data_IF_848244621645
#
_entry.id   IF_848244621645
#
_cell.length_a   1.000
_cell.length_b   1.000
_cell.length_c   1.000
_cell.angle_alpha   90.00
_cell.angle_beta   90.00
_cell.angle_gamma   90.00
#
_symmetry.space_group_name_H-M   'P 1'
#
loop_
_entity.id
_entity.type
_entity.pdbx_description
1 polymer ?
#
# COMPACT_ATOMS: atom_id res chain seq x y z
N UNK A 1 -17.71 20.46 -15.12
CA UNK A 1 -17.91 18.99 -15.04
C UNK A 1 -19.00 18.65 -14.17
N UNK A 2 -19.37 17.75 -13.68
CA UNK A 2 -20.56 17.61 -12.53
C UNK A 2 -19.65 16.85 -11.39
N UNK A 3 -20.00 17.72 -10.10
CA UNK A 3 -18.83 16.99 -8.56
C UNK A 3 -18.58 15.99 -8.50
N UNK A 4 -19.88 15.06 -8.92
CA UNK A 4 -19.97 13.49 -8.96
C UNK A 4 -19.43 13.28 -10.16
N UNK A 5 -19.42 13.61 -11.48
CA UNK A 5 -17.68 12.84 -12.30
C UNK A 5 -16.77 13.25 -11.43
N UNK A 6 -16.48 14.31 -11.38
CA UNK A 6 -14.98 14.54 -10.49
C UNK A 6 -14.56 13.21 -9.74
N UNK A 7 -15.62 13.23 -8.42
CA UNK A 7 -15.38 12.19 -7.42
C UNK A 7 -15.41 10.46 -8.05
N UNK A 8 -16.01 10.35 -8.91
CA UNK A 8 -15.51 8.97 -9.45
C UNK A 8 -13.79 8.86 -9.92
N UNK A 9 -13.82 9.82 -11.26
CA UNK A 9 -12.35 10.07 -11.76
C UNK A 9 -11.27 9.94 -10.36
N UNK A 10 -11.32 10.65 -9.16
CA UNK A 10 -10.77 10.41 -7.82
C UNK A 10 -11.05 9.34 -7.54
N UNK A 11 -12.01 8.85 -7.24
CA UNK A 11 -11.98 7.38 -6.73
C UNK A 11 -11.11 6.22 -7.40
N UNK A 12 -11.23 6.16 -9.04
CA UNK A 12 -10.50 5.44 -9.98
C UNK A 12 -9.11 5.90 -9.75
N UNK A 13 -8.25 6.63 -9.89
CA UNK A 13 -7.17 7.08 -9.05
C UNK A 13 -6.80 6.89 -8.02
N UNK A 14 -7.34 7.35 -6.80
CA UNK A 14 -6.88 6.64 -5.53
C UNK A 14 -6.73 5.08 -5.83
N UNK A 15 -7.70 3.87 -5.98
CA UNK A 15 -8.03 2.69 -6.41
C UNK A 15 -6.78 2.37 -6.88
N UNK A 16 -6.16 3.01 -7.84
CA UNK A 16 -4.77 2.62 -8.70
C UNK A 16 -3.78 2.86 -7.98
N UNK A 17 -3.70 3.73 -6.92
CA UNK A 17 -2.59 4.51 -6.46
C UNK A 17 -2.75 3.27 -4.72
N UNK A 18 -3.95 2.30 -4.45
CA UNK A 18 -3.67 1.62 -3.00
C UNK A 18 -2.93 0.71 -4.16
N UNK A 19 -3.54 -0.07 -5.48
CA UNK A 19 -2.87 -1.21 -5.98
C UNK A 19 -1.28 -1.20 -6.39
N UNK A 20 -1.10 -0.04 -6.92
CA UNK A 20 0.16 0.35 -6.78
C UNK A 20 1.51 0.16 -5.32
N UNK A 21 1.12 0.47 -4.45
CA UNK A 21 1.22 0.62 -3.00
C UNK A 21 1.30 -0.92 -2.94
N UNK A 22 0.18 -1.60 -3.21
CA UNK A 22 0.31 -3.12 -2.65
C UNK A 22 1.38 -3.75 -3.60
N UNK A 23 1.40 -3.66 -4.61
CA UNK A 23 2.52 -3.86 -5.83
C UNK A 23 4.04 -3.51 -4.77
N UNK A 24 3.95 -2.67 -4.37
CA UNK A 24 5.18 -1.96 -3.75
C UNK A 24 6.04 -2.78 -2.61
N UNK A 25 5.03 -2.94 -1.50
CA UNK A 25 4.54 -3.74 0.00
C UNK A 25 5.18 -5.40 -0.94
N UNK A 26 4.64 -5.70 -2.37
CA UNK A 26 4.93 -7.53 -2.56
C UNK A 26 6.15 -7.43 -2.72
N UNK A 27 6.60 -6.48 -3.57
CA UNK A 27 8.49 -6.15 -4.03
C UNK A 27 9.32 -6.13 -2.97
N UNK A 28 8.66 -5.18 -2.07
CA UNK A 28 9.48 -5.15 -0.76
C UNK A 28 9.50 -6.46 -0.26
N UNK A 29 8.92 -7.22 0.33
CA UNK A 29 8.41 -8.49 0.77
C UNK A 29 9.50 -9.14 0.23
N UNK A 30 9.16 -9.36 -1.50
CA UNK A 30 10.64 -10.17 -2.03
C UNK A 30 11.54 -9.68 -1.44
N UNK A 31 12.22 -8.36 -1.83
CA UNK A 31 13.20 -8.39 -1.61
C UNK A 31 13.95 -8.64 -0.16
N UNK A 32 12.78 -8.02 1.13
CA UNK A 32 13.52 -8.93 2.52
C UNK A 32 14.00 -10.47 2.31
N UNK A 33 12.92 -11.11 1.26
CA UNK A 33 13.43 -12.77 1.60
C UNK A 33 14.91 -12.55 0.60
N UNK A 34 15.04 -12.05 0.06
CA UNK A 34 16.68 -12.25 -0.92
C UNK A 34 17.83 -11.88 0.38
N UNK A 35 17.31 -10.44 0.86
CA UNK A 35 18.28 -10.55 2.23
C UNK A 35 18.24 -11.06 3.43
N UNK A 36 17.55 -11.89 3.93
CA UNK A 36 17.29 -12.65 4.63
C UNK A 36 17.65 -14.06 4.25
N UNK A 37 18.08 -15.03 3.02
CA UNK A 37 18.42 -15.58 2.51
C UNK A 37 20.11 -15.54 2.48
N UNK A 38 20.76 -13.94 1.41
CA UNK A 38 22.03 -13.32 1.67
C UNK A 38 22.57 -13.40 3.34
N UNK A 39 21.94 -12.77 4.07
CA UNK A 39 22.55 -13.46 5.59
C UNK A 39 22.77 -14.64 5.72
N UNK A 40 21.72 -15.88 5.84
CA UNK A 40 21.64 -16.81 5.93
C UNK A 40 23.16 -17.53 5.48
N UNK A 41 23.01 -17.24 4.21
CA UNK A 41 24.53 -17.64 3.62
C UNK A 41 25.75 -16.79 3.96
N UNK A 42 25.89 -15.82 4.22
CA UNK A 42 26.91 -15.10 4.54
C UNK A 42 26.71 -15.68 6.61
N UNK A 43 26.42 -16.22 7.12
CA UNK A 43 26.66 -17.01 8.25
C UNK A 43 27.26 -18.69 8.15
N UNK A 44 26.74 -18.91 7.00
CA UNK A 44 27.15 -20.30 6.64
C UNK A 44 28.71 -19.95 6.20
N UNK A 45 28.96 -19.12 5.50
CA UNK A 45 30.38 -18.84 4.88
C UNK A 45 31.24 -18.01 6.24
N UNK A 46 30.74 -17.46 7.12
CA UNK A 46 31.15 -17.43 8.65
C UNK A 46 31.61 -18.51 9.27
N UNK A 47 30.48 -19.40 9.59
CA UNK A 47 31.01 -21.02 10.26
C UNK A 47 31.68 -21.36 9.49
N UNK A 48 32.18 -21.24 8.00
CA UNK A 48 33.24 -22.09 7.55
C UNK A 48 34.40 -21.49 7.85
N UNK A 49 34.40 -20.23 7.59
CA UNK A 49 35.86 -19.52 7.68
C UNK A 49 36.60 -19.56 9.38
N UNK A 50 35.54 -19.59 10.20
CA UNK A 50 35.95 -20.00 11.51
C UNK A 50 36.46 -21.01 12.04
N UNK A 51 35.34 -22.57 11.49
CA UNK A 51 36.44 -23.79 11.78
C UNK A 51 37.25 -23.74 11.01
N UNK A 52 37.90 -23.50 9.63
CA UNK A 52 39.31 -22.96 9.06
C UNK A 52 40.09 -22.42 9.89
N UNK A 53 39.62 -21.55 10.82
CA UNK A 53 40.29 -20.86 11.16
C UNK A 53 41.22 -22.04 12.82
N UNK A 54 40.02 -22.67 13.63
CA UNK A 54 39.83 -23.43 14.22
C UNK A 54 40.99 -24.71 13.99
N UNK A 55 41.00 -25.23 12.83
CA UNK A 55 41.61 -26.09 12.46
C UNK A 55 43.42 -25.84 12.12
N UNK A 56 43.40 -24.50 11.40
CA UNK A 56 44.82 -24.04 11.44
C UNK A 56 45.32 -23.76 12.74
N UNK A 57 44.68 -23.49 13.95
CA UNK A 57 44.93 -23.02 15.49
C UNK A 57 45.41 -24.65 15.54
N UNK A 58 44.72 -25.54 15.82
CA UNK A 58 44.84 -26.84 15.88
C UNK A 58 45.82 -27.66 15.19
N UNK A 59 46.08 -27.46 14.18
CA UNK A 59 47.57 -27.78 13.49
C UNK A 59 48.48 -27.39 13.57
N UNK A 60 48.83 -26.01 14.03
CA UNK A 60 49.94 -25.31 14.89
C UNK A 60 50.42 -25.78 16.05
N UNK A 61 49.07 -25.65 17.19
CA UNK A 61 49.43 -26.26 18.31
C UNK A 61 49.82 -27.97 18.29
N UNK A 62 49.26 -28.58 17.57
CA UNK A 62 50.26 -29.91 17.31
C UNK A 62 51.33 -30.27 16.82
N UNK A 63 51.48 -29.61 15.76
CA UNK A 63 53.04 -29.14 15.47
C UNK A 63 54.02 -28.90 15.95
N UNK A 64 53.85 -27.77 17.31
CA UNK A 64 54.69 -27.27 17.84
C UNK A 64 54.57 -27.72 19.73
N UNK A 65 53.93 -28.84 19.68
CA UNK A 65 53.84 -29.75 20.85
C UNK A 65 54.93 -30.66 21.08
N UNK A 66 55.47 -30.91 22.71
CA UNK A 66 56.49 -31.60 22.86
C UNK A 66 56.36 -33.21 22.34
N UNK A 67 57.83 -33.58 21.67
CA UNK A 67 57.82 -34.58 21.27
C UNK A 67 57.80 -34.55 19.70
N UNK A 68 57.48 -33.30 18.84
CA UNK A 68 57.28 -33.07 17.41
C UNK A 68 58.97 -32.88 16.76
N UNK A 69 59.39 -33.51 15.79
CA UNK A 69 60.52 -33.07 14.58
C UNK A 69 60.27 -31.67 14.03
N UNK A 70 59.91 -30.55 14.81
CA UNK A 70 59.77 -29.51 14.17
C UNK A 70 60.49 -28.42 13.11
N UNK A 71 60.66 -28.06 12.30
CA UNK A 71 61.51 -27.43 11.95
C UNK A 71 61.08 -25.76 11.86
N UNK A 72 62.05 -24.96 12.19
CA UNK A 72 61.88 -23.64 12.69
C UNK A 72 61.15 -22.90 11.38
N UNK A 73 60.88 -23.06 10.01
CA UNK A 73 60.75 -22.64 9.18
C UNK A 73 58.71 -23.32 8.79
N UNK A 74 58.45 -24.37 8.77
CA UNK A 74 57.58 -24.76 9.11
C UNK A 74 56.35 -23.94 10.43
N UNK A 75 56.99 -23.91 11.48
CA UNK A 75 56.72 -22.82 12.60
C UNK A 75 55.81 -21.37 11.97
N UNK A 76 56.85 -20.71 11.08
CA UNK A 76 56.83 -19.36 10.81
C UNK A 76 55.53 -19.68 9.45
N UNK A 77 55.49 -20.74 8.89
CA UNK A 77 54.47 -20.93 7.42
C UNK A 77 53.23 -21.09 8.10
N UNK A 78 52.95 -22.37 9.23
CA UNK A 78 51.75 -22.03 10.02
C UNK A 78 51.48 -21.27 10.94
N UNK A 79 51.96 -20.44 11.07
CA UNK A 79 51.83 -19.18 11.84
C UNK A 79 51.07 -17.98 10.67
N UNK A 80 51.81 -17.92 9.42
CA UNK A 80 51.37 -16.93 8.52
C UNK A 80 49.66 -17.83 8.21
N UNK A 81 49.66 -18.95 7.65
CA UNK A 81 48.62 -19.70 7.36
C UNK A 81 47.57 -19.74 8.73
N UNK A 82 47.23 -19.29 9.83
CA UNK A 82 46.59 -18.93 11.37
C UNK A 82 46.11 -17.44 10.76
N UNK A 83 46.99 -16.49 10.55
CA UNK A 83 47.03 -15.48 10.37
C UNK A 83 46.33 -14.73 9.27
N UNK A 84 46.22 -15.68 7.94
CA UNK A 84 45.80 -15.89 7.18
C UNK A 84 43.98 -16.51 7.41
N UNK A 85 44.60 -17.34 8.15
CA UNK A 85 42.89 -17.38 8.38
C UNK A 85 42.31 -16.75 8.80
N UNK A 86 42.46 -16.09 10.26
CA UNK A 86 41.75 -15.11 11.46
C UNK A 86 41.64 -13.92 10.34
N UNK A 87 41.98 -13.52 9.43
CA UNK A 87 42.18 -12.37 8.74
C UNK A 87 40.40 -12.44 8.05
N UNK A 88 40.89 -13.70 7.09
CA UNK A 88 39.27 -14.61 6.36
C UNK A 88 38.02 -14.38 7.23
N UNK A 89 38.07 -14.82 8.83
CA UNK A 89 37.29 -15.22 9.85
C UNK A 89 36.68 -13.87 9.99
N UNK A 90 37.50 -12.75 10.45
CA UNK A 90 37.50 -11.83 10.43
C UNK A 90 36.52 -10.76 9.63
N UNK A 91 36.76 -10.91 8.37
CA UNK A 91 36.40 -10.17 7.35
C UNK A 91 35.14 -11.27 7.13
N UNK A 92 34.73 -12.64 6.95
CA UNK A 92 33.28 -12.93 7.18
C UNK A 92 32.48 -12.69 8.62
N UNK A 93 32.65 -12.38 9.88
CA UNK A 93 32.03 -11.93 10.49
C UNK A 93 31.59 -10.51 10.02
N UNK A 94 32.30 -9.61 9.35
CA UNK A 94 32.00 -8.44 9.40
C UNK A 94 30.95 -8.01 8.23
N UNK A 95 31.00 -9.00 6.76
CA UNK A 95 30.48 -9.72 6.21
C UNK A 95 28.89 -10.07 6.79
N UNK A 96 28.63 -10.73 7.85
CA UNK A 96 27.49 -11.07 8.67
C UNK A 96 26.62 -9.91 8.97
N UNK A 97 27.89 -9.42 9.73
CA UNK A 97 27.07 -8.47 10.30
C UNK A 97 26.50 -7.02 9.10
N UNK A 98 27.30 -6.69 8.18
CA UNK A 98 26.43 -5.93 7.33
C UNK A 98 25.14 -6.48 6.60
N UNK A 99 24.90 -8.01 6.09
CA UNK A 99 24.35 -8.37 5.68
C UNK A 99 22.83 -8.32 6.98
N UNK A 100 23.20 -8.65 8.00
CA UNK A 100 22.18 -8.21 9.00
C UNK A 100 21.70 -6.61 8.92
N UNK A 101 22.71 -5.69 9.32
CA UNK A 101 22.14 -4.32 8.54
C UNK A 101 21.15 -4.43 7.70
N UNK A 102 21.00 -5.04 6.34
CA UNK A 102 20.53 -4.81 4.89
C UNK A 102 18.96 -5.69 5.63
N UNK A 103 19.70 -6.34 6.18
CA UNK A 103 17.80 -6.98 6.92
C UNK A 103 17.29 -6.38 7.26
N UNK A 104 17.87 -5.65 8.65
CA UNK A 104 16.81 -4.37 9.69
C UNK A 104 16.26 -3.62 8.81
N UNK A 105 17.21 -3.02 7.62
CA UNK A 105 16.54 -1.98 6.38
C UNK A 105 15.87 -2.53 5.69
N UNK A 106 15.69 -3.06 5.50
CA UNK A 106 14.82 -4.24 4.81
C UNK A 106 13.53 -4.41 5.35
N UNK A 107 13.34 -4.69 6.52
CA UNK A 107 12.47 -5.24 7.11
C UNK A 107 12.07 -3.44 7.59
N UNK A 108 12.89 -2.72 8.00
CA UNK A 108 12.16 -1.12 8.04
C UNK A 108 11.13 -0.81 6.69
N UNK A 109 11.67 -0.98 5.75
CA UNK A 109 11.21 -0.63 4.67
C UNK A 109 9.65 -1.09 4.30
N UNK A 110 9.88 -2.26 4.06
CA UNK A 110 8.73 -3.37 4.21
C UNK A 110 7.45 -2.71 5.35
N UNK A 111 7.74 -2.40 6.47
CA UNK A 111 6.67 -1.85 7.56
C UNK A 111 6.66 -0.08 6.78
N UNK A 112 7.04 0.66 6.32
CA UNK A 112 6.81 2.04 5.89
C UNK A 112 5.97 1.11 4.31
N UNK A 113 6.46 0.63 3.51
CA UNK A 113 5.22 0.29 2.58
C UNK A 113 3.89 -0.20 3.38
N UNK A 114 3.61 -1.10 4.36
CA UNK A 114 2.50 -1.27 4.82
C UNK A 114 2.06 0.04 5.59
N UNK A 115 2.31 1.31 5.98
CA UNK A 115 1.48 2.02 6.60
C UNK A 115 1.61 3.09 5.35
N UNK A 116 2.09 2.78 3.89
CA UNK A 116 1.81 3.58 2.90
C UNK A 116 0.16 3.03 2.47
N UNK A 117 0.39 1.73 2.28
CA UNK A 117 -0.89 1.26 1.63
C UNK A 117 -2.04 1.21 2.64
N UNK A 118 -1.60 1.10 3.87
CA UNK A 118 -2.87 1.64 4.69
C UNK A 118 -3.10 2.88 4.53
N UNK A 119 -2.48 3.90 4.41
CA UNK A 119 -3.33 5.37 4.29
C UNK A 119 -3.55 5.40 2.88
N UNK A 120 -3.36 4.67 1.60
CA UNK A 120 -3.52 4.74 0.46
C UNK A 120 -5.56 4.26 0.17
N UNK A 121 -5.20 3.49 1.15
CA UNK A 121 -7.07 2.19 1.70
C UNK A 121 -7.55 3.45 2.68
N UNK A 122 -7.20 3.87 3.43
CA UNK A 122 -7.99 4.65 4.38
C UNK A 122 -8.52 6.15 3.37
N UNK A 123 -7.39 6.59 2.30
CA UNK A 123 -8.18 7.81 1.43
C UNK A 123 -9.13 7.38 -0.07
N UNK A 124 -8.56 6.09 -0.26
CA UNK A 124 -9.55 5.67 -1.28
C UNK A 124 -11.65 5.63 -0.58
N UNK A 125 -11.29 4.90 0.59
CA UNK A 125 -12.15 5.02 1.68
C UNK A 125 -13.39 6.20 1.87
N UNK A 126 -12.57 7.37 2.38
CA UNK A 126 -12.75 8.10 2.51
C UNK A 126 -13.37 9.32 1.04
N UNK A 127 -12.59 9.04 -0.08
CA UNK A 127 -13.32 9.46 -1.29
C UNK A 127 -14.64 9.04 -1.86
N UNK A 128 -14.31 7.18 -1.25
CA UNK A 128 -15.58 6.52 -1.68
C UNK A 128 -16.88 6.88 -0.92
N UNK A 129 -16.87 7.68 0.47
CA UNK A 129 -17.72 7.75 1.32
C UNK A 129 -18.67 9.34 0.56
N UNK A 130 -17.45 10.01 0.23
CA UNK A 130 -17.67 11.27 -0.66
C UNK A 130 -18.65 11.21 -1.47
N UNK A 131 -18.01 10.57 -2.45
CA UNK A 131 -18.51 10.09 -3.43
C UNK A 131 -20.14 9.80 -3.90
N UNK A 132 -20.31 8.50 -2.48
CA UNK A 132 -21.80 8.53 -2.01
C UNK A 132 -22.71 8.92 -1.30
N UNK A 133 -21.76 10.27 -0.47
CA UNK A 133 -22.69 11.25 0.18
C UNK A 133 -23.07 12.46 -1.00
N UNK A 134 -22.31 12.26 -1.94
CA UNK A 134 -22.50 13.19 -3.12
C UNK A 134 -23.48 13.11 -4.02
N UNK A 135 -23.34 11.41 -4.72
CA UNK A 135 -24.80 10.96 -5.21
C UNK A 135 -25.94 10.98 -4.44
N UNK A 136 -26.18 10.87 -3.21
CA UNK A 136 -27.32 10.80 -2.46
C UNK A 136 -27.86 12.32 -2.07
N UNK A 137 -26.99 13.31 -2.09
CA UNK A 137 -27.65 14.70 -2.28
C UNK A 137 -28.19 14.93 -3.76
N UNK A 138 -27.35 14.47 -4.52
CA UNK A 138 -28.43 14.91 -5.76
C UNK A 138 -29.42 14.59 -5.98
N UNK A 139 -29.60 12.77 -5.78
CA UNK A 139 -30.54 12.15 -5.95
C UNK A 139 -31.73 12.98 -5.18
N UNK A 140 -31.77 13.67 -3.49
CA UNK A 140 -32.86 13.98 -2.84
C UNK A 140 -32.86 15.23 -3.16
N UNK A 141 -31.86 16.37 -4.35
CA UNK A 141 -32.27 17.63 -4.38
C UNK A 141 -32.94 17.17 -6.11
N UNK A 142 -33.19 16.01 -6.46
CA UNK A 142 -33.85 15.51 -7.84
C UNK A 142 -35.56 15.33 -7.42
N UNK A 143 -35.40 14.88 -6.15
CA UNK A 143 -36.94 14.23 -5.78
C UNK A 143 -37.23 15.76 -5.03
N UNK A 144 -36.87 16.67 -4.63
CA UNK A 144 -37.54 17.95 -4.06
C UNK A 144 -37.66 18.49 -5.31
N UNK A 145 -37.06 18.61 -6.52
CA UNK A 145 -37.11 19.80 -7.49
C UNK A 145 -38.44 18.79 -8.23
N UNK A 146 -38.65 17.59 -8.37
CA UNK A 146 -39.99 16.61 -9.21
C UNK A 146 -40.83 17.41 -7.87
N UNK A 147 -41.07 16.97 -6.55
CA UNK A 147 -42.07 17.19 -5.97
C UNK A 147 -42.64 18.96 -5.90
N UNK A 148 -41.34 19.73 -6.24
CA UNK A 148 -41.97 20.93 -6.68
C UNK A 148 -42.71 21.42 -7.73
N UNK A 149 -42.07 20.72 -8.78
CA UNK A 149 -43.02 20.92 -10.00
C UNK A 149 -43.84 19.98 -10.33
N UNK A 150 -44.00 19.09 -9.42
CA UNK A 150 -45.61 18.34 -9.44
C UNK A 150 -46.58 19.40 -8.84
N UNK A 151 -46.35 20.03 -7.54
CA UNK A 151 -46.80 20.97 -6.95
C UNK A 151 -47.61 22.20 -8.16
N UNK A 152 -46.31 22.67 -8.75
CA UNK A 152 -46.73 24.11 -9.83
C UNK A 152 -48.03 23.39 -10.78
N UNK A 153 -47.69 22.37 -11.35
CA UNK A 153 -47.99 21.57 -12.69
C UNK A 153 -49.69 21.15 -11.88
N UNK A 154 -49.93 20.96 -10.61
CA UNK A 154 -51.21 20.46 -9.80
C UNK A 154 -51.72 22.29 -10.01
N UNK A 155 -51.40 22.97 -9.59
CA UNK A 155 -52.05 24.36 -9.13
C UNK A 155 -51.86 24.67 -10.66
N UNK A 156 -51.57 25.06 -11.68
CA UNK A 156 -51.89 25.32 -13.23
C UNK A 156 -52.57 24.39 -13.31
N UNK A 157 -53.06 23.09 -13.29
CA UNK A 157 -54.37 22.55 -13.96
C UNK A 157 -55.46 22.74 -13.17
N UNK A 158 -55.62 23.19 -11.70
CA UNK A 158 -56.60 23.77 -11.09
C UNK A 158 -57.66 24.91 -11.16
N UNK A 159 -55.93 25.53 -11.90
CA UNK A 159 -56.45 27.65 -11.80
C UNK A 159 -57.15 27.08 -13.66
N UNK A 160 -56.61 26.20 -14.59
CA UNK A 160 -57.23 26.23 -15.72
C UNK A 160 -58.36 25.68 -15.56
N UNK A 161 -58.54 24.83 -14.92
CA UNK A 161 -60.14 23.98 -14.43
C UNK A 161 -61.12 25.01 -14.56
N UNK A 162 -60.81 25.82 -12.80
CA UNK A 162 -61.37 26.36 -12.59
C UNK A 162 -61.83 28.22 -13.34
N UNK A 163 -60.94 28.12 -14.94
CA UNK A 163 -61.40 29.40 -15.26
C UNK A 163 -62.39 28.37 -16.90
N UNK A 164 -62.17 27.46 -16.76
CA UNK A 164 -62.97 26.72 -17.98
C UNK A 164 -64.53 26.60 -17.16
N UNK A 165 -64.66 26.71 -16.20
CA UNK A 165 -65.65 26.51 -15.34
C UNK A 165 -66.43 27.88 -15.14
N UNK A 166 -65.37 28.73 -14.66
CA UNK A 166 -65.81 30.38 -15.29
C UNK A 166 -66.71 30.66 -16.25
N UNK A 167 -65.58 29.90 -17.66
CA UNK A 167 -66.02 30.62 -19.28
C UNK A 167 -67.05 29.97 -19.35
N UNK A 168 -67.52 28.90 -18.91
CA UNK A 168 -69.08 27.46 -19.34
C UNK A 168 -70.09 28.29 -18.60
N UNK A 169 -69.64 28.40 -17.50
CA UNK A 169 -70.88 29.87 -16.42
C UNK A 169 -71.26 30.57 -17.25
N UNK A 170 -70.05 31.55 -17.65
CA UNK A 170 -70.85 32.70 -18.11
C UNK A 170 -71.10 32.55 -19.40
N UNK A 171 -70.71 31.50 -20.52
CA UNK A 171 -71.91 31.11 -21.44
C UNK A 171 -72.97 30.31 -21.10
N UNK A 172 -73.31 29.59 -20.21
CA UNK A 172 -74.82 29.34 -19.88
C UNK A 172 -75.89 30.70 -19.59
N UNK A 173 -75.35 31.56 -19.09
CA UNK A 173 -76.00 32.68 -18.41
C UNK A 173 -76.25 33.46 -19.89
N UNK A 174 -75.03 33.53 -20.76
CA UNK A 174 -75.78 34.52 -22.20
C UNK A 174 -76.41 33.36 -22.97
N UNK A 175 -76.99 32.35 -22.39
CA UNK A 175 -77.54 31.33 -23.26
C UNK A 175 -79.35 31.54 -22.53
N UNK A 176 -79.54 31.92 -21.47
CA UNK A 176 -80.94 32.43 -20.88
C UNK A 176 -81.33 33.53 -22.28
N UNK A 177 -82.47 33.42 -23.17
CA UNK A 177 -83.15 34.47 -23.36
C UNK A 177 -84.02 34.87 -22.41
N UNK A 178 -83.74 36.42 -22.40
CA UNK A 178 -84.84 37.56 -22.15
C UNK A 178 -85.59 37.56 -23.28
N UNK A 179 -86.42 36.78 -22.80
CA UNK A 179 -88.02 37.09 -24.31
C UNK A 179 -88.64 36.38 -24.03
N UNK A 180 -90.41 37.30 -23.39
CA UNK A 180 -91.45 36.88 -22.85
C UNK A 180 -91.67 36.05 -22.25
#
# INVERSE_FOLDING_TARGET
MSTIKGLRTLVRLKARRAEQSEATLQDSIRALRGEEDAHAQAQSTEAEARNGEGAARDRLFSATGEGSRFLGCDAITLQMLLTEAEGRSADAARNTAQALDRVDAARGHVHACEVALRRAQQQLEATRERLEAAIAAADRAQEDAQDEEAEETAVARMLAASRDRKRAAMRADAQVPHGA
#
